data_IF_768851503715
#
_entry.id   IF_768851503715
#
_cell.length_a   1.000
_cell.length_b   1.000
_cell.length_c   1.000
_cell.angle_alpha   90.00
_cell.angle_beta   90.00
_cell.angle_gamma   90.00
#
_symmetry.space_group_name_H-M   'P 1'
#
loop_
_entity.id
_entity.type
_entity.pdbx_description
1 polymer ?
#
# COMPACT_ATOMS: atom_id res chain seq x y z
N UNK A 1 -7.70 -3.47 9.79
CA UNK A 1 -7.94 -2.34 8.10
C UNK A 1 -7.26 -0.95 8.49
N UNK A 2 -8.18 -0.27 9.80
CA UNK A 2 -7.20 1.03 9.99
C UNK A 2 -5.69 1.21 10.06
N UNK A 3 -5.39 -0.04 11.05
CA UNK A 3 -3.25 0.38 11.01
C UNK A 3 -2.20 0.35 9.52
N UNK A 4 -3.20 -0.13 8.65
CA UNK A 4 -2.36 0.08 7.01
C UNK A 4 -1.94 1.34 6.87
N UNK A 5 -3.50 2.31 6.91
CA UNK A 5 -3.65 3.67 6.72
C UNK A 5 -2.71 4.63 7.46
N UNK A 6 -3.09 4.23 9.17
CA UNK A 6 -2.72 5.26 9.92
C UNK A 6 -0.73 5.08 10.03
N UNK A 7 -0.29 3.73 9.63
CA UNK A 7 1.27 3.49 9.56
C UNK A 7 1.54 4.00 7.94
N UNK A 8 0.80 4.58 6.60
CA UNK A 8 1.43 5.23 5.55
C UNK A 8 1.15 6.54 6.22
N UNK A 9 -0.15 7.05 6.90
CA UNK A 9 -0.37 8.12 7.04
C UNK A 9 1.00 8.82 7.90
N UNK A 10 1.21 7.97 8.72
CA UNK A 10 1.69 8.55 9.81
C UNK A 10 4.21 8.58 9.32
N UNK A 11 3.68 7.37 8.72
CA UNK A 11 5.31 7.52 7.74
C UNK A 11 5.24 8.68 6.39
N UNK A 12 3.89 9.10 5.81
CA UNK A 12 4.07 10.32 5.02
C UNK A 12 4.57 11.65 5.94
N UNK A 13 3.87 12.08 6.94
CA UNK A 13 3.79 12.91 8.23
C UNK A 13 5.35 13.01 8.22
N UNK A 14 6.03 12.01 9.28
CA UNK A 14 6.87 11.99 9.31
C UNK A 14 8.48 12.07 8.49
N UNK A 15 8.25 11.60 7.15
CA UNK A 15 9.15 12.13 6.13
C UNK A 15 9.15 13.08 5.26
N UNK A 16 7.86 13.55 4.84
CA UNK A 16 7.51 14.67 4.17
C UNK A 16 6.96 15.41 4.55
N UNK A 17 6.11 15.75 5.65
CA UNK A 17 5.61 16.90 6.39
C UNK A 17 5.66 17.35 7.38
N UNK A 18 7.15 16.75 7.85
CA UNK A 18 7.86 17.24 9.52
C UNK A 18 7.11 17.11 10.60
N UNK A 19 6.07 16.23 10.55
CA UNK A 19 4.88 16.23 11.63
C UNK A 19 3.68 16.66 11.38
N UNK A 20 3.41 18.14 10.86
CA UNK A 20 2.40 18.74 9.97
C UNK A 20 1.52 17.76 9.50
N UNK A 21 0.03 17.09 9.71
CA UNK A 21 -1.03 16.42 8.84
C UNK A 21 -1.51 17.69 7.89
N UNK A 22 -1.30 18.84 7.88
CA UNK A 22 -2.21 19.63 6.88
C UNK A 22 -3.34 19.21 6.04
N UNK A 23 -3.87 19.02 6.75
CA UNK A 23 -5.36 17.93 6.27
C UNK A 23 -5.24 17.35 5.47
N UNK A 24 -4.13 15.74 5.35
CA UNK A 24 -4.09 15.27 4.55
C UNK A 24 -5.26 13.80 5.14
N UNK A 25 -6.20 13.59 4.08
CA UNK A 25 -7.03 12.64 4.01
C UNK A 25 -6.89 11.70 3.50
N UNK A 26 -7.87 10.52 3.58
CA UNK A 26 -7.36 9.00 3.12
C UNK A 26 -7.84 9.00 1.39
N UNK A 27 -8.36 10.27 0.77
CA UNK A 27 -8.74 10.82 -0.27
C UNK A 27 -8.39 11.89 -0.86
N UNK A 28 -6.77 12.38 -0.13
CA UNK A 28 -6.20 13.21 -0.51
C UNK A 28 -5.39 13.13 -1.58
N UNK A 29 -5.35 13.25 -2.78
CA UNK A 29 -3.99 13.14 -3.59
C UNK A 29 -2.57 13.73 -3.46
N UNK A 30 -1.58 12.73 -2.92
CA UNK A 30 -0.49 13.46 -2.25
C UNK A 30 0.37 13.93 -3.62
N UNK A 31 0.16 13.62 -4.61
CA UNK A 31 0.95 14.27 -5.87
C UNK A 31 0.27 15.43 -6.50
N UNK A 32 -0.88 15.73 -6.36
CA UNK A 32 -1.39 17.33 -6.52
C UNK A 32 -0.85 17.96 -5.15
N UNK A 33 -1.20 17.47 -4.07
CA UNK A 33 -1.11 18.36 -2.72
C UNK A 33 0.55 18.62 -3.21
N UNK A 34 1.63 18.08 -3.70
CA UNK A 34 3.18 18.19 -3.30
C UNK A 34 3.60 17.55 -2.87
N UNK A 35 3.16 16.84 -1.65
CA UNK A 35 3.38 16.23 -0.60
C UNK A 35 4.29 15.38 -0.99
N UNK A 36 4.50 14.39 -1.84
CA UNK A 36 5.77 13.01 -2.47
C UNK A 36 5.69 13.68 -3.81
N UNK A 37 6.86 13.76 -3.91
CA UNK A 37 7.92 13.91 -5.30
C UNK A 37 8.01 12.69 -6.25
N UNK A 38 8.19 12.31 -7.83
CA UNK A 38 8.55 11.11 -8.23
C UNK A 38 9.84 10.10 -7.23
N UNK A 39 10.57 11.00 -6.43
CA UNK A 39 11.60 10.04 -5.89
C UNK A 39 10.86 9.73 -4.32
N UNK A 40 9.74 10.48 -4.10
CA UNK A 40 9.06 9.99 -2.74
C UNK A 40 8.33 8.67 -3.03
N UNK A 41 8.23 8.64 -4.00
CA UNK A 41 7.06 7.79 -4.08
C UNK A 41 7.51 5.96 -3.83
N UNK A 42 8.96 6.03 -4.30
CA UNK A 42 9.72 5.06 -4.56
C UNK A 42 10.31 4.50 -3.30
N UNK A 43 10.40 5.30 -2.14
CA UNK A 43 10.90 5.01 -0.94
C UNK A 43 9.62 4.77 -0.10
N UNK A 44 8.56 5.16 -0.32
CA UNK A 44 7.25 5.13 0.05
C UNK A 44 6.80 3.39 -0.37
N UNK A 45 6.99 2.98 -1.56
CA UNK A 45 6.97 1.74 -1.99
C UNK A 45 8.03 0.95 -1.42
N UNK A 46 8.96 0.82 -1.03
CA UNK A 46 10.24 -0.09 -0.34
C UNK A 46 9.78 -0.14 0.52
N UNK A 47 9.45 0.93 1.76
CA UNK A 47 8.89 0.91 2.85
C UNK A 47 7.39 -0.07 2.86
N UNK A 48 6.62 0.14 2.19
CA UNK A 48 5.38 -0.85 1.90
C UNK A 48 5.61 -2.38 2.11
N UNK A 49 6.79 -2.67 0.99
CA UNK A 49 7.14 -3.90 0.56
C UNK A 49 7.59 -4.43 1.52
N UNK A 50 8.93 -4.04 2.34
CA UNK A 50 8.77 -4.36 3.33
C UNK A 50 8.11 -4.73 4.82
N UNK A 51 7.23 -3.59 4.78
CA UNK A 51 6.23 -3.59 6.38
C UNK A 51 5.45 -4.59 6.02
N UNK A 52 4.80 -4.71 4.42
CA UNK A 52 3.93 -5.73 4.34
C UNK A 52 4.29 -7.16 3.64
N UNK A 53 5.39 -7.28 3.48
CA UNK A 53 5.82 -8.08 2.31
C UNK A 53 5.62 -8.75 1.59
N UNK A 54 5.07 -7.52 0.27
CA UNK A 54 4.48 -7.62 -1.10
C UNK A 54 5.99 -7.75 -1.73
N UNK A 55 5.26 -7.64 -2.90
CA UNK A 55 5.76 -7.12 -4.15
C UNK A 55 4.96 -5.94 -5.06
N UNK A 56 5.69 -5.03 -5.02
CA UNK A 56 4.83 -4.11 -6.16
C UNK A 56 6.04 -4.06 -7.07
N UNK A 57 5.36 -3.56 -8.61
CA UNK A 57 6.05 -3.99 -9.98
C UNK A 57 6.11 -2.36 -10.41
N UNK A 58 7.11 -2.37 -11.10
CA UNK A 58 7.23 -0.63 -11.54
C UNK A 58 6.05 -0.26 -12.37
N UNK A 59 5.43 -1.32 -13.19
CA UNK A 59 3.79 -0.98 -13.57
C UNK A 59 2.70 -0.65 -12.28
N UNK A 60 3.01 -0.86 -11.32
CA UNK A 60 2.08 -0.55 -10.65
C UNK A 60 2.43 0.94 -9.67
N UNK A 61 3.72 1.16 -10.04
CA UNK A 61 3.98 2.56 -9.23
C UNK A 61 3.60 4.00 -10.34
N UNK A 62 2.06 3.56 -10.25
CA UNK A 62 1.63 4.79 -10.93
C UNK A 62 0.80 5.62 -9.54
N UNK A 63 0.95 6.71 -10.53
CA UNK A 63 -0.45 8.05 -9.17
C UNK A 63 -1.66 7.38 -9.24
N UNK A 64 -2.56 6.57 -10.33
CA UNK A 64 -3.45 5.96 -10.06
C UNK A 64 -3.50 4.94 -8.89
N UNK A 65 -2.29 3.86 -8.42
CA UNK A 65 -2.40 3.38 -7.09
C UNK A 65 -1.55 3.72 -5.88
N UNK A 66 -1.09 5.35 -5.97
CA UNK A 66 -0.24 5.65 -5.01
C UNK A 66 -0.29 7.12 -4.22
N UNK A 67 -1.74 7.71 -5.92
CA UNK A 67 -1.49 8.75 -5.42
C UNK A 67 -2.69 9.27 -4.02
N UNK A 68 -3.69 8.04 -3.39
CA UNK A 68 -4.42 8.66 -2.49
C UNK A 68 -4.24 7.17 -1.61
N UNK A 69 -4.08 7.51 -0.26
CA UNK A 69 -4.06 6.50 1.23
C UNK A 69 -4.80 5.10 1.16
N UNK A 70 -6.72 5.87 0.27
CA UNK A 70 -6.95 4.95 -0.06
C UNK A 70 -6.92 4.07 -1.07
N UNK A 71 -6.24 4.09 -2.45
CA UNK A 71 -6.00 3.16 -3.44
C UNK A 71 -5.14 2.33 -2.92
N UNK A 72 -4.48 2.71 -2.05
CA UNK A 72 -2.69 2.09 -1.69
C UNK A 72 -3.77 0.83 -0.49
N UNK A 73 -3.97 1.09 -0.11
CA UNK A 73 -5.01 0.75 1.25
C UNK A 73 -5.94 -0.59 0.83
N UNK A 74 -7.14 -0.35 -0.37
CA UNK A 74 -7.52 -0.95 -1.16
C UNK A 74 -6.31 -1.88 -2.21
N UNK A 75 -5.02 -1.82 -2.78
CA UNK A 75 -4.10 -2.04 -3.38
C UNK A 75 -3.81 -3.56 -2.28
N UNK A 76 -3.52 -2.97 -1.03
CA UNK A 76 -2.51 -3.89 -0.15
C UNK A 76 -3.85 -5.06 0.59
N UNK A 77 -5.60 -4.74 0.63
CA UNK A 77 -6.05 -5.55 0.84
C UNK A 77 -6.82 -6.93 -0.07
N UNK A 78 -6.44 -6.10 -1.73
CA UNK A 78 -6.43 -6.59 -2.38
C UNK A 78 -5.75 -8.28 -2.55
N UNK A 79 -4.16 -7.69 -2.14
CA UNK A 79 -3.08 -8.78 -2.27
C UNK A 79 -3.00 -10.14 -0.92
N UNK A 80 -3.81 -9.47 -0.56
CA UNK A 80 -4.11 -9.80 1.54
C UNK A 80 -4.94 -11.17 1.30
N UNK A 81 -6.02 -10.88 0.00
CA UNK A 81 -6.90 -12.28 0.35
C UNK A 81 -5.86 -13.75 -0.41
N UNK A 82 -5.54 -14.12 -0.02
CA UNK A 82 -5.20 -15.39 -1.21
C UNK A 82 -6.73 -16.34 -1.01
N UNK A 83 -7.28 -15.37 -2.03
CA UNK A 83 -8.75 -16.06 -2.74
C UNK A 83 -8.38 -17.48 -3.41
N UNK A 84 -8.65 -18.29 -2.39
CA UNK A 84 -8.95 -19.48 -2.80
C UNK A 84 -8.02 -20.29 -3.55
N UNK A 85 -7.12 -21.49 -3.18
CA UNK A 85 -6.96 -22.42 -3.76
C UNK A 85 -6.82 -23.54 -2.50
N UNK A 86 -7.88 -23.47 -2.14
CA UNK A 86 -8.86 -24.76 -1.09
C UNK A 86 -9.65 -25.24 -1.57
N UNK A 87 -9.61 -26.25 -2.55
CA UNK A 87 -10.46 -27.22 -2.76
C UNK A 87 -9.97 -27.67 -4.16
N UNK A 88 -9.43 -29.00 -4.27
CA UNK A 88 -9.29 -30.09 -5.02
C UNK A 88 -9.38 -31.04 -3.76
N UNK A 89 -10.19 -31.85 -3.47
CA UNK A 89 -10.26 -33.02 -3.08
C UNK A 89 -9.49 -33.90 -3.92
N UNK A 90 -8.56 -35.06 -3.34
CA UNK A 90 -7.67 -35.99 -4.00
C UNK A 90 -7.17 -36.59 -3.03
N UNK A 91 -7.92 -37.93 -2.60
CA UNK A 91 -7.08 -39.01 -1.48
C UNK A 91 -6.09 -39.69 -2.20
N UNK A 92 -4.82 -39.31 -1.64
CA UNK A 92 -3.86 -39.90 -1.35
C UNK A 92 -3.48 -40.55 -0.08
N UNK A 93 -4.34 -42.09 -0.01
CA UNK A 93 -4.18 -43.47 0.92
C UNK A 93 -4.62 -44.46 0.02
N UNK A 94 -3.67 -45.30 0.09
CA UNK A 94 -3.30 -46.32 -0.86
C UNK A 94 -2.18 -46.32 -2.10
N UNK A 95 -1.30 -46.37 -2.27
CA UNK A 95 -0.48 -47.41 -2.21
C UNK A 95 0.73 -47.88 -1.42
#
# INVERSE_FOLDING_TARGET
>A
MKETKETIRKYIVENFLFGEDEGLKDDTSLLEKKIIDSTGILELVAFLEKEFSIRIRDDELVPENLDSIDNMQHYLSGKKTPSADCCSAGTWVSI
#
